data_IF_209010367933
#
_entry.id   IF_209010367933
#
_cell.length_a   1.000
_cell.length_b   1.000
_cell.length_c   1.000
_cell.angle_alpha   90.00
_cell.angle_beta   90.00
_cell.angle_gamma   90.00
#
_symmetry.space_group_name_H-M   'P 1'
#
loop_
_entity.id
_entity.type
_entity.pdbx_description
1 polymer ?
#
# COMPACT_ATOMS: atom_id res chain seq x y z
N UNK A 1 -40.30 12.55 -2.33
CA UNK A 1 -39.03 12.46 -3.54
C UNK A 1 -38.28 11.80 -2.58
N UNK A 2 -38.23 10.72 -2.51
CA UNK A 2 -37.54 9.51 -1.62
C UNK A 2 -36.29 9.58 -2.29
N UNK A 3 -35.23 10.72 -1.03
CA UNK A 3 -33.46 10.38 -1.45
C UNK A 3 -33.12 9.12 -1.04
N UNK A 4 -33.09 8.07 -1.91
CA UNK A 4 -32.30 6.90 -1.69
C UNK A 4 -31.04 7.47 -1.37
N UNK A 5 -31.32 7.54 0.27
CA UNK A 5 -29.42 7.52 0.98
C UNK A 5 -29.12 5.82 1.00
N UNK A 6 -28.83 5.33 -0.21
CA UNK A 6 -27.97 4.11 -0.25
C UNK A 6 -26.85 4.55 0.40
N UNK A 7 -26.63 4.26 1.89
CA UNK A 7 -25.33 4.22 2.35
C UNK A 7 -24.40 3.95 1.73
N UNK A 8 -23.78 4.23 0.54
CA UNK A 8 -22.64 3.56 -0.32
C UNK A 8 -21.85 3.00 1.40
N UNK A 9 -21.53 2.02 1.41
CA UNK A 9 -20.55 1.34 2.05
C UNK A 9 -19.38 1.81 1.39
N UNK A 10 -18.86 2.98 1.75
CA UNK A 10 -17.67 3.25 1.60
C UNK A 10 -16.25 2.67 1.74
N UNK A 11 -16.65 1.09 1.75
CA UNK A 11 -15.31 0.61 2.26
C UNK A 11 -13.96 0.08 0.22
N UNK A 12 -14.55 0.88 0.18
CA UNK A 12 -14.01 0.91 -1.68
C UNK A 12 -12.77 2.45 -1.57
N UNK A 13 -11.50 1.79 -2.18
CA UNK A 13 -10.21 2.56 -2.53
C UNK A 13 -11.10 3.22 -3.97
N UNK A 14 -11.07 4.81 -3.99
CA UNK A 14 -10.82 5.09 -5.21
C UNK A 14 -10.09 5.34 -5.98
N UNK A 15 -9.47 4.63 -5.63
CA UNK A 15 -7.77 4.40 -6.38
C UNK A 15 -7.41 3.23 -7.25
N UNK A 16 -8.03 1.92 -6.42
CA UNK A 16 -7.79 0.65 -7.25
C UNK A 16 -9.12 -0.53 -6.80
N UNK A 17 -10.01 0.48 -6.73
CA UNK A 17 -11.47 0.27 -6.63
C UNK A 17 -11.50 -1.42 -5.57
N UNK A 18 -10.79 -1.54 -4.62
CA UNK A 18 -10.40 -3.18 -4.06
C UNK A 18 -11.08 -2.32 -2.35
N UNK A 19 -11.81 -3.60 -1.87
CA UNK A 19 -12.30 -3.04 -0.15
C UNK A 19 -10.90 -2.78 0.40
N UNK A 20 -11.09 -2.12 1.27
CA UNK A 20 -9.86 -1.37 2.21
C UNK A 20 -10.57 -1.75 3.50
N UNK A 21 -9.31 -2.57 4.19
CA UNK A 21 -9.05 -3.40 5.65
C UNK A 21 -8.61 -1.48 6.58
N UNK A 22 -7.61 -1.38 5.63
CA UNK A 22 -6.56 -0.14 6.13
C UNK A 22 -6.77 1.14 5.59
N UNK A 23 -7.13 2.11 6.25
CA UNK A 23 -6.83 3.30 5.71
C UNK A 23 -5.40 3.82 5.73
N UNK A 24 -5.45 4.79 4.70
CA UNK A 24 -4.18 6.16 5.07
C UNK A 24 -5.17 7.42 4.87
N UNK A 25 -4.79 8.07 5.92
CA UNK A 25 -5.48 9.29 5.74
C UNK A 25 -4.75 10.76 6.30
N UNK A 26 -4.31 11.52 5.71
CA UNK A 26 -3.92 12.88 5.81
C UNK A 26 -4.80 13.87 5.96
N UNK A 27 -4.47 15.27 6.47
CA UNK A 27 -4.68 16.45 6.80
C UNK A 27 -5.85 16.55 5.71
N UNK A 28 -6.24 16.46 4.72
CA UNK A 28 -7.08 16.72 3.62
C UNK A 28 -8.48 15.84 4.24
N UNK A 29 -7.87 14.81 4.60
CA UNK A 29 -9.33 13.70 5.21
C UNK A 29 -9.92 13.14 4.47
N UNK A 30 -9.11 12.80 2.90
CA UNK A 30 -9.78 12.05 2.17
C UNK A 30 -9.00 10.54 2.01
N UNK A 31 -9.74 9.81 2.46
CA UNK A 31 -8.89 8.26 2.82
C UNK A 31 -8.98 7.62 1.34
N UNK A 32 -7.56 7.01 1.09
CA UNK A 32 -7.51 5.89 0.47
C UNK A 32 -6.54 4.61 1.23
N UNK A 33 -6.82 3.43 0.40
CA UNK A 33 -6.12 2.34 1.28
C UNK A 33 -4.57 2.61 1.63
N UNK A 34 -3.89 1.66 2.34
CA UNK A 34 -2.68 1.79 2.62
C UNK A 34 -1.54 1.85 1.69
N UNK A 35 -1.79 0.36 0.51
CA UNK A 35 -1.23 0.29 -0.25
C UNK A 35 -1.01 0.72 -1.63
N UNK A 36 -2.25 1.64 -1.65
CA UNK A 36 -1.99 2.64 -2.89
C UNK A 36 -0.97 3.94 -2.26
N UNK A 37 -1.39 4.62 -0.89
CA UNK A 37 -0.47 5.36 -0.47
C UNK A 37 0.50 4.77 -0.42
N UNK A 38 1.13 3.53 0.23
CA UNK A 38 2.60 2.96 0.70
C UNK A 38 2.96 3.08 -0.99
N UNK A 39 2.59 2.95 -2.65
CA UNK A 39 2.89 3.15 -3.32
C UNK A 39 3.38 4.46 -4.18
N UNK A 40 2.33 4.91 -3.82
CA UNK A 40 2.69 6.39 -4.34
C UNK A 40 3.73 7.44 -3.46
N UNK A 41 3.93 7.45 -1.59
CA UNK A 41 4.68 7.73 -1.12
C UNK A 41 6.17 7.12 -1.25
N UNK A 42 6.22 5.73 -1.24
CA UNK A 42 7.52 4.85 -1.44
C UNK A 42 8.26 5.17 -2.82
N UNK A 43 6.98 4.10 -3.55
CA UNK A 43 7.56 3.48 -4.70
C UNK A 43 7.74 4.62 -5.92
N UNK A 44 6.62 6.05 -6.02
CA UNK A 44 6.94 7.09 -7.12
C UNK A 44 7.00 8.39 -6.38
N UNK A 45 7.50 8.13 -5.17
CA UNK A 45 8.09 9.98 -4.08
C UNK A 45 7.22 10.65 -4.61
N UNK A 46 5.50 10.18 -3.99
CA UNK A 46 4.22 11.81 -4.49
C UNK A 46 3.83 11.36 -3.01
N UNK A 47 3.85 12.58 -2.68
CA UNK A 47 2.94 12.77 -1.30
C UNK A 47 2.02 13.57 -1.69
N UNK A 48 1.05 13.77 -2.56
CA UNK A 48 0.13 14.42 -2.62
C UNK A 48 -0.95 13.64 -2.81
N UNK A 49 -2.28 14.36 -2.24
CA UNK A 49 -3.36 13.35 -2.05
C UNK A 49 -3.96 13.13 -3.99
N UNK A 50 -4.59 11.75 -4.01
CA UNK A 50 -4.95 11.48 -5.42
C UNK A 50 -5.94 12.33 -5.65
N UNK A 51 -7.16 12.53 -4.72
CA UNK A 51 -8.24 13.43 -4.65
C UNK A 51 -8.33 14.24 -5.18
N UNK A 52 -8.05 15.08 -4.39
CA UNK A 52 -7.61 16.65 -4.40
C UNK A 52 -6.02 17.66 -4.35
N UNK A 53 -5.48 16.49 -4.57
CA UNK A 53 -3.73 16.60 -4.70
C UNK A 53 -3.34 18.14 -3.66
N UNK A 54 -3.74 17.95 -2.84
CA UNK A 54 -2.92 18.50 -1.44
C UNK A 54 -1.74 17.57 -1.35
N UNK A 55 -0.68 18.62 -0.80
CA UNK A 55 0.74 17.76 -0.43
C UNK A 55 0.11 17.74 0.94
N UNK A 56 0.91 16.24 1.25
CA UNK A 56 0.30 15.25 2.90
C UNK A 56 1.69 14.89 2.95
N UNK A 57 2.49 16.08 3.88
CA UNK A 57 3.62 15.73 4.63
C UNK A 57 3.27 14.70 5.43
N UNK A 58 2.59 14.44 6.12
CA UNK A 58 2.54 13.17 6.90
C UNK A 58 0.68 12.55 6.74
N UNK A 59 0.82 10.92 6.49
CA UNK A 59 -0.18 10.35 6.68
C UNK A 59 -0.32 9.28 8.13
N UNK A 60 -1.57 9.13 8.52
CA UNK A 60 -1.79 8.07 9.59
C UNK A 60 -2.66 6.87 9.09
N UNK A 61 -1.96 5.68 8.81
CA UNK A 61 -2.78 4.54 8.66
C UNK A 61 -3.25 3.81 9.77
N UNK A 62 -4.89 4.16 9.82
CA UNK A 62 -5.48 3.32 10.53
C UNK A 62 -6.82 2.21 10.07
N UNK A 63 -7.30 1.87 11.05
CA UNK A 63 -8.76 1.37 10.51
C UNK A 63 -9.69 1.70 10.69
N UNK A 64 -9.46 2.59 11.12
CA UNK A 64 -11.20 3.28 11.20
C UNK A 64 -10.94 4.55 10.76
N UNK A 65 -12.05 5.27 10.16
CA UNK A 65 -12.27 6.46 8.98
C UNK A 65 -12.68 7.54 10.17
N UNK A 66 -11.73 8.67 10.94
CA UNK A 66 -11.50 9.45 11.95
C UNK A 66 -11.73 10.99 11.16
N UNK A 67 -11.96 11.95 12.11
CA UNK A 67 -11.04 13.55 11.35
C UNK A 67 -9.56 13.26 12.01
N UNK A 68 -8.71 13.69 11.12
CA UNK A 68 -7.47 13.71 11.11
C UNK A 68 -6.90 14.59 12.53
N UNK A 69 -7.43 14.85 13.29
CA UNK A 69 -6.85 15.57 14.43
C UNK A 69 -7.46 14.85 15.73
N UNK A 70 -7.94 13.67 15.14
CA UNK A 70 -8.86 12.69 15.98
C UNK A 70 -7.45 10.81 16.01
N UNK A 71 -6.92 10.75 14.82
CA UNK A 71 -5.69 10.09 14.42
C UNK A 71 -5.13 10.08 15.97
N UNK A 72 -4.41 8.66 16.24
CA UNK A 72 -3.82 8.42 16.97
C UNK A 72 -1.92 8.99 16.38
N UNK A 73 -1.40 9.97 16.31
CA UNK A 73 -0.13 10.10 16.32
C UNK A 73 1.24 10.38 17.12
N UNK A 74 1.30 8.76 17.66
CA UNK A 74 2.12 8.47 18.37
C UNK A 74 3.71 8.31 18.21
N UNK A 75 4.41 6.83 19.06
CA UNK A 75 5.38 6.64 18.36
C UNK A 75 5.77 5.88 17.87
N UNK A 76 4.88 5.10 16.98
CA UNK A 76 4.59 4.90 15.67
C UNK A 76 4.64 5.04 14.96
N UNK A 77 6.06 5.38 14.51
CA UNK A 77 6.35 6.35 13.14
C UNK A 77 7.65 5.90 12.21
N UNK A 78 7.36 5.68 11.02
CA UNK A 78 8.25 5.62 10.14
C UNK A 78 8.96 6.81 9.51
N UNK A 79 9.61 7.78 9.89
CA UNK A 79 10.39 8.89 9.55
C UNK A 79 10.83 8.95 8.48
N UNK A 80 11.39 8.10 7.22
CA UNK A 80 11.70 8.09 6.52
C UNK A 80 10.70 8.83 5.30
N UNK A 81 9.28 8.20 5.49
CA UNK A 81 7.75 8.76 4.86
C UNK A 81 7.13 9.53 5.39
N UNK A 82 7.21 9.52 6.68
CA UNK A 82 5.83 10.28 7.50
C UNK A 82 4.79 9.60 7.52
N UNK A 83 5.27 8.45 7.68
CA UNK A 83 3.70 7.74 8.27
C UNK A 83 3.47 7.40 9.21
N UNK A 84 2.46 7.84 10.05
CA UNK A 84 2.24 7.28 11.07
C UNK A 84 1.20 6.02 11.40
N UNK A 85 1.52 4.98 12.38
CA UNK A 85 0.94 3.72 12.43
C UNK A 85 0.06 3.55 13.82
N UNK A 86 -1.57 3.33 13.44
CA UNK A 86 -2.82 3.12 14.41
C UNK A 86 -1.93 2.16 15.74
N UNK A 87 -1.85 1.28 14.85
CA UNK A 87 -1.53 0.12 16.14
C UNK A 87 -0.08 -0.77 15.42
N UNK A 88 0.64 -1.56 16.03
CA UNK A 88 1.65 -2.15 15.66
C UNK A 88 1.78 -3.42 14.72
N UNK A 89 0.42 -4.06 14.49
CA UNK A 89 -0.13 -4.61 13.55
C UNK A 89 0.09 -4.12 11.83
N UNK A 90 -1.01 -2.35 12.13
CA UNK A 90 -0.71 -1.91 10.77
C UNK A 90 0.73 -1.84 10.09
N UNK A 91 1.64 -0.95 11.36
CA UNK A 91 2.79 -1.21 11.08
C UNK A 91 3.89 -2.36 10.42
N UNK A 92 3.38 -3.67 11.31
CA UNK A 92 4.22 -4.78 10.40
C UNK A 92 3.38 -4.84 9.03
N UNK A 93 2.29 -5.07 8.72
CA UNK A 93 1.77 -4.84 7.11
C UNK A 93 2.16 -3.79 6.09
N UNK A 94 2.59 -2.59 6.68
CA UNK A 94 3.35 -1.86 6.35
C UNK A 94 5.12 -2.24 5.64
N UNK A 95 5.30 -2.79 6.75
CA UNK A 95 6.78 -3.51 6.43
C UNK A 95 7.28 -4.90 5.34
N UNK A 96 5.83 -5.18 5.44
CA UNK A 96 5.47 -6.51 4.89
C UNK A 96 5.71 -6.47 3.37
N UNK A 97 4.53 -5.16 3.11
CA UNK A 97 4.61 -4.71 1.96
C UNK A 97 5.82 -4.56 1.27
N UNK A 98 6.71 -3.82 1.96
CA UNK A 98 8.18 -3.42 1.08
C UNK A 98 9.04 -4.54 1.61
N UNK A 99 8.53 -5.87 1.91
CA UNK A 99 9.85 -6.93 2.09
C UNK A 99 9.54 -7.93 0.67
N UNK A 100 10.76 -8.26 0.70
CA UNK A 100 11.01 -9.37 -0.34
C UNK A 100 10.74 -10.51 -0.04
N UNK A 101 9.41 -11.36 0.25
CA UNK A 101 8.60 -12.45 0.12
C UNK A 101 8.30 -13.20 -1.02
N UNK A 102 8.32 -14.21 -0.91
CA UNK A 102 7.76 -15.55 -1.55
C UNK A 102 5.94 -15.55 -1.34
N UNK A 103 5.47 -15.23 -1.86
CA UNK A 103 4.14 -15.51 -1.33
C UNK A 103 3.49 -17.13 -1.90
N UNK A 104 4.21 -17.38 -2.94
CA UNK A 104 3.62 -18.60 -3.38
C UNK A 104 4.41 -20.12 -2.21
N UNK A 105 5.46 -19.80 -1.81
CA UNK A 105 5.92 -20.83 -1.03
C UNK A 105 5.53 -21.41 0.10
N UNK A 106 5.28 -22.43 1.02
CA UNK A 106 4.68 -22.40 1.82
C UNK A 106 5.27 -21.65 3.04
N UNK A 107 6.60 -21.78 3.20
CA UNK A 107 7.58 -21.58 4.16
C UNK A 107 7.50 -19.86 4.10
N UNK A 108 7.49 -18.91 2.95
CA UNK A 108 6.91 -17.58 2.98
C UNK A 108 8.96 -17.52 2.83
N UNK A 109 9.77 -17.53 2.11
CA UNK A 109 11.08 -17.23 2.39
C UNK A 109 10.93 -15.40 2.16
N UNK A 110 11.52 -15.30 2.97
CA UNK A 110 12.10 -13.91 2.72
C UNK A 110 13.50 -13.33 1.73
N UNK A 111 13.85 -12.74 1.26
CA UNK A 111 15.10 -12.27 0.22
C UNK A 111 15.47 -11.15 0.51
N UNK A 112 17.08 -10.75 1.05
CA UNK A 112 17.66 -9.61 0.64
C UNK A 112 17.26 -8.74 0.13
N UNK A 113 17.30 -8.65 -1.25
CA UNK A 113 17.20 -8.47 -1.88
C UNK A 113 16.01 -8.65 -3.29
N UNK A 114 15.66 -7.52 -4.15
CA UNK A 114 14.39 -7.98 -5.09
C UNK A 114 14.74 -8.61 -6.29
N UNK A 115 16.70 -8.54 -6.19
CA UNK A 115 17.29 -9.38 -7.60
C UNK A 115 17.01 -10.97 -6.81
N UNK A 116 17.69 -11.08 -6.04
CA UNK A 116 17.23 -12.52 -5.03
C UNK A 116 15.74 -13.40 -4.99
N UNK A 117 14.66 -12.31 -4.37
CA UNK A 117 13.12 -12.49 -4.75
C UNK A 117 12.96 -13.14 -6.65
N UNK A 118 13.87 -12.14 -7.35
CA UNK A 118 13.05 -12.52 -8.84
C UNK A 118 13.69 -13.91 -9.39
N UNK A 119 14.84 -13.88 -9.29
CA UNK A 119 15.46 -15.37 -9.32
C UNK A 119 14.77 -16.24 -8.42
N UNK A 120 14.25 -16.77 -7.74
CA UNK A 120 13.69 -17.67 -6.92
C UNK A 120 12.47 -17.49 -7.81
N UNK A 121 11.52 -16.73 -8.15
CA UNK A 121 10.40 -16.32 -8.83
C UNK A 121 10.43 -17.24 -10.15
N UNK A 122 11.51 -16.55 -10.70
CA UNK A 122 11.89 -17.71 -12.06
C UNK A 122 11.96 -18.74 -11.91
N UNK A 123 13.30 -19.26 -10.78
CA UNK A 123 13.75 -20.94 -11.33
C UNK A 123 12.92 -21.62 -10.23
N UNK A 124 12.10 -21.28 -9.59
CA UNK A 124 10.66 -22.25 -8.57
C UNK A 124 9.48 -22.13 -9.11
N UNK A 125 8.83 -21.59 -9.60
CA UNK A 125 7.80 -20.85 -9.83
C UNK A 125 7.45 -20.21 -11.18
N UNK A 126 8.35 -20.54 -12.18
CA UNK A 126 8.42 -20.01 -13.85
C UNK A 126 7.86 -18.42 -13.78
N UNK A 127 7.65 -17.64 -12.76
CA UNK A 127 7.24 -16.87 -13.00
C UNK A 127 7.94 -15.27 -13.03
N UNK A 128 7.44 -14.48 -13.87
CA UNK A 128 8.54 -13.06 -14.57
C UNK A 128 7.76 -11.88 -13.69
N UNK A 129 9.03 -11.10 -12.93
CA UNK A 129 8.29 -9.60 -13.10
C UNK A 129 8.53 -8.64 -14.57
N UNK A 130 7.67 -8.12 -14.44
CA UNK A 130 7.86 -7.56 -15.99
C UNK A 130 8.76 -6.44 -15.04
N UNK A 131 10.17 -6.31 -16.31
CA UNK A 131 10.86 -5.16 -15.91
C UNK A 131 10.85 -3.89 -16.13
N UNK A 132 9.92 -3.92 -17.30
CA UNK A 132 9.32 -2.42 -17.68
C UNK A 132 8.53 -2.01 -16.65
N UNK A 133 7.48 -2.98 -16.05
CA UNK A 133 7.01 -2.70 -14.74
C UNK A 133 7.27 -2.07 -13.85
N UNK A 134 8.68 -3.08 -13.19
CA UNK A 134 9.02 -2.48 -11.83
C UNK A 134 9.89 -1.39 -12.08
N UNK A 135 10.84 -1.31 -13.01
CA UNK A 135 11.38 0.28 -13.76
C UNK A 135 10.91 1.41 -13.83
N UNK A 136 9.66 1.78 -14.94
CA UNK A 136 8.86 2.93 -15.43
C UNK A 136 7.67 3.37 -14.59
N UNK A 137 6.89 1.95 -14.07
CA UNK A 137 5.75 2.51 -13.34
C UNK A 137 6.19 1.89 -12.05
N UNK A 138 6.98 1.65 -11.06
CA UNK A 138 7.58 1.43 -10.06
C UNK A 138 6.05 0.87 -8.98
N UNK A 139 5.70 -0.45 -9.57
CA UNK A 139 4.53 -1.16 -8.83
C UNK A 139 5.56 -2.07 -7.68
N UNK A 140 4.14 -2.47 -6.94
CA UNK A 140 4.96 -3.21 -5.83
C UNK A 140 4.78 -4.64 -6.28
N UNK A 141 5.67 -5.09 -5.56
CA UNK A 141 6.18 -6.73 -5.96
C UNK A 141 5.09 -7.67 -5.96
N UNK A 142 3.66 -7.29 -5.73
CA UNK A 142 2.81 -8.32 -6.04
C UNK A 142 1.95 -8.58 -7.50
N UNK A 143 2.94 -7.98 -8.87
CA UNK A 143 2.29 -8.24 -10.25
C UNK A 143 3.35 -8.63 -10.67
N UNK A 144 3.16 -9.69 -10.82
CA UNK A 144 4.23 -10.75 -11.22
C UNK A 144 2.98 -11.58 -12.77
N UNK A 145 3.97 -11.52 -13.99
CA UNK A 145 3.81 -12.03 -14.86
C UNK A 145 4.38 -13.25 -15.36
N UNK A 146 3.29 -14.11 -15.23
CA UNK A 146 3.43 -15.55 -15.71
C UNK A 146 4.10 -15.50 -17.50
N UNK A 147 5.48 -16.32 -16.97
CA UNK A 147 6.07 -16.47 -18.72
C UNK A 147 5.10 -17.72 -19.33
N UNK A 148 4.01 -17.43 -19.47
CA UNK A 148 3.77 -18.92 -20.67
C UNK A 148 4.57 -18.28 -22.07
N UNK A 149 5.51 -19.23 -22.24
CA UNK A 149 6.06 -19.93 -23.60
C UNK A 149 6.77 -21.17 -22.80
#
# INVERSE_FOLDING_TARGET
MSANNESMNNNTCVVCYKNVDIYSIGMCEHPVCYECSTRMRVLCCQNECPICRQDLPKVVFTKEIKPFSQLHKGNLLDTRYNIYFDTPDIQSKFYDLLANVCYICKERPVFSTFNSLKDHMRHQHELHYCDLCVENLKVTKHYLISSLF
#
